data_IF_210678998820
#
_entry.id   IF_210678998820
#
_cell.length_a   1.000
_cell.length_b   1.000
_cell.length_c   1.000
_cell.angle_alpha   90.00
_cell.angle_beta   90.00
_cell.angle_gamma   90.00
#
_symmetry.space_group_name_H-M   'P 1'
#
loop_
_entity.id
_entity.type
_entity.pdbx_description
1 polymer ?
#
# COMPACT_ATOMS: atom_id res chain seq x y z
N UNK A 1 -14.66 -21.77 4.81
CA UNK A 1 -13.38 -21.81 4.62
C UNK A 1 -13.52 -20.23 3.40
N UNK A 2 -12.83 -19.67 3.49
CA UNK A 2 -13.13 -18.42 2.26
C UNK A 2 -12.49 -19.03 1.13
N UNK A 3 -12.61 -20.24 0.47
CA UNK A 3 -12.10 -20.10 -0.83
C UNK A 3 -12.29 -19.27 -2.27
N UNK A 4 -11.83 -18.22 -2.57
CA UNK A 4 -11.63 -17.15 -3.47
C UNK A 4 -11.77 -15.79 -2.89
N UNK A 5 -11.78 -15.69 -1.83
CA UNK A 5 -11.91 -14.43 -0.95
C UNK A 5 -10.47 -13.80 -1.04
N UNK A 6 -10.16 -12.86 -2.41
CA UNK A 6 -9.11 -12.01 -1.96
C UNK A 6 -9.55 -10.96 -1.35
N UNK A 7 -8.31 -10.64 -0.59
CA UNK A 7 -8.30 -9.53 0.17
C UNK A 7 -6.75 -9.13 0.42
N UNK A 8 -6.10 -7.95 -0.58
CA UNK A 8 -5.56 -7.18 -1.40
C UNK A 8 -5.41 -5.99 -0.39
N UNK A 9 -3.53 -6.13 0.09
CA UNK A 9 -3.09 -5.53 0.72
C UNK A 9 -1.91 -4.44 -0.60
N UNK A 10 -1.84 -2.91 -0.72
CA UNK A 10 -1.01 -2.56 -1.34
C UNK A 10 -0.02 -2.01 -0.45
N UNK A 11 1.03 -2.09 -0.31
CA UNK A 11 2.38 -1.62 0.10
C UNK A 11 3.01 -0.58 -0.37
N UNK A 12 3.17 0.43 -0.01
CA UNK A 12 3.56 1.41 -1.41
C UNK A 12 2.62 2.35 -1.83
N UNK A 13 2.55 3.57 -1.39
CA UNK A 13 1.58 4.40 -1.83
C UNK A 13 1.61 5.44 -2.74
N UNK A 14 2.38 5.80 -4.03
CA UNK A 14 3.11 6.70 -4.23
C UNK A 14 2.58 6.58 -5.81
N UNK A 15 3.59 6.90 -6.82
CA UNK A 15 2.87 7.02 -8.47
C UNK A 15 1.82 5.74 -9.06
N UNK A 16 2.82 4.42 -8.83
CA UNK A 16 2.22 3.55 -8.75
C UNK A 16 1.25 2.40 -8.08
N UNK A 17 1.68 2.56 -6.62
CA UNK A 17 0.65 2.03 -5.56
C UNK A 17 -0.59 2.75 -5.51
N UNK A 18 -0.68 3.93 -5.10
CA UNK A 18 -2.16 4.84 -5.11
C UNK A 18 -3.08 4.45 -6.42
N UNK A 19 -2.17 4.59 -7.65
CA UNK A 19 -3.68 4.66 -8.54
C UNK A 19 -3.93 2.84 -8.26
N UNK A 20 -2.97 2.16 -8.42
CA UNK A 20 -3.68 0.51 -8.26
C UNK A 20 -4.71 0.19 -7.33
N UNK A 21 -4.12 0.63 -6.14
CA UNK A 21 -4.81 0.04 -4.76
C UNK A 21 -6.34 1.20 -5.32
N UNK A 22 -6.40 2.40 -5.68
CA UNK A 22 -8.02 2.99 -6.01
C UNK A 22 -8.55 2.35 -6.89
N UNK A 23 -7.98 1.27 -8.29
CA UNK A 23 -8.39 0.57 -9.01
C UNK A 23 -9.03 -0.42 -8.56
N UNK A 24 -8.51 -1.28 -7.37
CA UNK A 24 -9.04 -2.36 -6.79
C UNK A 24 -9.92 -2.13 -6.08
N UNK A 25 -9.87 -1.41 -5.19
CA UNK A 25 -10.82 -0.98 -4.33
C UNK A 25 -12.44 -0.26 -4.89
N UNK A 26 -12.49 -0.37 -6.66
CA UNK A 26 -13.37 -0.03 -7.08
C UNK A 26 -14.46 -0.97 -7.02
N UNK A 27 -14.11 -2.56 -6.55
CA UNK A 27 -14.51 -4.01 -6.75
C UNK A 27 -14.40 -4.51 -5.25
N UNK A 28 -13.80 -3.97 -4.54
CA UNK A 28 -13.22 -4.75 -3.09
C UNK A 28 -12.46 -4.07 -2.07
N UNK A 29 -12.48 -4.15 -1.12
CA UNK A 29 -11.81 -3.77 0.42
C UNK A 29 -10.56 -4.13 0.04
N UNK A 30 -9.89 -2.88 -0.06
CA UNK A 30 -8.25 -3.10 -0.10
C UNK A 30 -7.25 -2.18 0.97
N UNK A 31 -6.65 -2.58 1.60
CA UNK A 31 -5.66 -2.11 2.35
C UNK A 31 -4.66 -1.74 1.64
N UNK A 32 -4.67 -0.12 1.64
CA UNK A 32 -3.41 0.65 1.39
C UNK A 32 -2.51 1.36 2.43
N UNK A 33 -0.95 0.55 2.58
CA UNK A 33 -0.23 1.16 3.42
C UNK A 33 0.94 1.36 3.03
N UNK A 34 1.39 2.40 3.91
CA UNK A 34 2.34 3.30 3.35
C UNK A 34 3.06 3.92 4.32
N UNK A 35 4.87 3.36 5.17
CA UNK A 35 5.51 3.62 5.85
C UNK A 35 4.97 4.76 6.45
N UNK A 36 4.85 5.83 5.43
CA UNK A 36 5.01 7.35 5.41
C UNK A 36 3.68 7.92 6.77
N UNK A 37 3.69 8.13 7.93
CA UNK A 37 2.65 8.61 8.60
C UNK A 37 2.05 9.58 7.65
N UNK A 38 3.11 10.70 7.23
CA UNK A 38 2.23 11.79 6.51
C UNK A 38 1.79 11.86 5.27
N UNK A 39 2.11 10.82 4.80
CA UNK A 39 1.52 10.02 3.26
C UNK A 39 0.03 9.88 3.67
N UNK A 40 0.06 9.30 4.52
CA UNK A 40 -1.49 8.46 5.09
C UNK A 40 -2.32 9.77 5.31
N UNK A 41 -1.97 10.46 6.30
CA UNK A 41 -2.29 11.50 6.33
C UNK A 41 -3.19 12.32 5.64
N UNK A 42 -1.74 12.90 4.78
CA UNK A 42 -2.43 13.31 3.34
C UNK A 42 -3.64 12.90 2.42
N UNK A 43 -3.67 11.49 2.38
CA UNK A 43 -4.12 10.95 1.75
C UNK A 43 -5.87 10.82 2.33
N UNK A 44 -5.69 10.51 3.22
CA UNK A 44 -7.26 10.96 4.07
C UNK A 44 -7.59 11.69 4.06
N UNK A 45 -6.91 12.98 3.83
CA UNK A 45 -7.73 13.99 3.88
C UNK A 45 -7.79 14.73 2.06
N UNK A 46 -7.77 13.53 1.45
CA UNK A 46 -7.86 13.85 -0.03
C UNK A 46 -6.24 13.91 -0.70
N UNK A 47 -5.77 14.60 -0.21
CA UNK A 47 -4.75 15.01 -0.88
C UNK A 47 -3.57 13.76 -1.36
N UNK A 48 -3.01 13.85 -2.33
CA UNK A 48 -2.19 13.12 -3.09
C UNK A 48 -1.06 14.11 -3.58
N UNK A 49 0.11 14.24 -2.61
CA UNK A 49 1.46 15.03 -3.61
C UNK A 49 1.75 14.44 -4.90
N UNK A 50 1.65 13.49 -4.84
CA UNK A 50 1.80 12.83 -6.41
C UNK A 50 1.38 13.56 -7.66
N UNK A 51 0.18 14.09 -7.13
CA UNK A 51 -0.98 14.33 -8.05
C UNK A 51 -1.53 13.28 -9.43
N UNK A 52 -1.26 11.66 -8.64
CA UNK A 52 -1.56 10.48 -9.89
C UNK A 52 -3.40 10.55 -9.84
N UNK A 53 -4.05 11.09 -8.54
CA UNK A 53 -5.19 10.73 -8.35
C UNK A 53 -6.09 11.92 -7.81
N UNK A 54 -6.97 12.60 -8.08
CA UNK A 54 -8.19 13.71 -7.46
C UNK A 54 -8.65 13.46 -6.26
N UNK A 55 -8.84 14.69 -5.53
CA UNK A 55 -9.22 14.50 -4.43
C UNK A 55 -10.78 13.65 -4.08
N UNK A 56 -11.27 13.88 -5.18
CA UNK A 56 -12.64 13.48 -5.32
C UNK A 56 -12.35 11.95 -5.49
N UNK A 57 -11.71 11.27 -6.16
CA UNK A 57 -11.35 9.93 -6.38
C UNK A 57 -10.86 9.47 -5.08
N UNK A 58 -10.50 9.71 -4.28
CA UNK A 58 -9.30 9.37 -2.84
C UNK A 58 -10.78 8.98 -1.99
N UNK A 59 -11.68 10.88 -1.84
CA UNK A 59 -12.64 10.66 -0.78
C UNK A 59 -13.82 9.47 -0.96
N UNK A 60 -14.32 9.34 -2.59
CA UNK A 60 -15.27 8.55 -3.07
C UNK A 60 -14.95 7.02 -2.92
N UNK A 61 -13.42 6.76 -2.64
CA UNK A 61 -13.16 5.20 -2.61
C UNK A 61 -13.20 4.93 -1.06
N UNK A 62 -14.78 4.37 -0.52
CA UNK A 62 -14.69 4.06 0.76
C UNK A 62 -14.23 2.45 0.83
N UNK A 63 -13.71 1.64 0.01
CA UNK A 63 -13.55 0.47 0.49
C UNK A 63 -11.92 0.31 -0.03
N UNK A 64 -11.07 1.62 0.53
CA UNK A 64 -9.57 1.84 0.46
C UNK A 64 -9.38 2.15 1.70
N UNK A 65 -8.66 0.88 2.75
CA UNK A 65 -8.43 1.36 3.50
C UNK A 65 -6.71 2.32 4.06
N UNK A 66 -6.31 2.94 4.44
CA UNK A 66 -5.36 3.47 4.45
C UNK A 66 -5.09 3.65 5.82
N UNK A 67 -3.46 3.02 5.59
CA UNK A 67 -2.81 2.79 7.19
C UNK A 67 -1.52 2.65 7.18
N UNK A 68 -0.82 2.93 8.11
CA UNK A 68 0.55 2.83 8.49
C UNK A 68 0.81 2.06 9.68
N UNK A 69 -0.09 1.36 9.99
CA UNK A 69 0.67 0.24 10.82
C UNK A 69 0.37 -0.81 9.79
N UNK A 70 1.55 -1.65 11.09
CA UNK A 70 1.76 -3.01 9.87
C UNK A 70 0.89 -3.77 10.55
N UNK A 71 0.30 -3.74 11.06
CA UNK A 71 -0.49 -4.82 12.07
C UNK A 71 -1.86 -5.44 11.41
N UNK A 72 -2.26 -4.03 10.59
CA UNK A 72 -3.73 -4.09 9.65
C UNK A 72 -2.92 -5.11 8.21
N UNK A 73 -1.80 -5.09 8.08
CA UNK A 73 -1.68 -6.13 6.96
C UNK A 73 -2.13 -7.63 7.27
N UNK A 74 -2.05 -7.95 8.34
CA UNK A 74 -2.06 -9.39 8.42
C UNK A 74 -3.55 -9.60 8.03
N UNK A 75 -4.57 -8.71 7.75
CA UNK A 75 -6.17 -9.26 7.54
C UNK A 75 -6.07 -9.07 6.12
N UNK A 76 -5.01 -9.13 4.74
CA UNK A 76 -4.90 -9.35 3.58
C UNK A 76 -4.23 -11.03 3.36
N UNK A 77 -4.83 -11.38 2.03
CA UNK A 77 -3.96 -12.91 1.78
C UNK A 77 -3.18 -12.30 -0.11
N UNK A 78 -3.26 -10.94 0.12
CA UNK A 78 -2.25 -11.18 -1.28
C UNK A 78 -1.49 -9.25 -1.04
N UNK A 79 -0.28 -9.79 -0.98
CA UNK A 79 0.26 -8.34 -0.67
C UNK A 79 0.95 -7.89 -2.24
N UNK A 80 0.37 -6.63 -2.87
CA UNK A 80 1.24 -6.13 -4.21
C UNK A 80 2.38 -4.76 -3.52
N UNK A 81 3.74 -5.11 -3.62
CA UNK A 81 4.49 -4.44 -3.31
C UNK A 81 5.09 -3.35 -4.26
N UNK A 82 4.73 -1.92 -4.09
CA UNK A 82 5.47 -1.14 -4.91
C UNK A 82 5.99 -0.11 -4.09
N UNK A 83 6.87 -0.26 -3.57
CA UNK A 83 7.89 0.44 -2.88
C UNK A 83 8.74 1.11 -3.89
N UNK A 84 9.11 2.52 -4.02
CA UNK A 84 10.30 2.97 -4.77
C UNK A 84 11.75 1.85 -4.30
N UNK A 85 12.27 2.14 -5.21
CA UNK A 85 14.03 1.58 -5.87
C UNK A 85 14.13 2.59 -6.49
N UNK A 86 15.02 4.08 -4.92
CA UNK A 86 15.32 4.96 -5.94
C UNK A 86 16.91 4.42 -6.22
N UNK A 87 18.13 5.16 -7.53
CA UNK A 87 18.94 4.98 -7.38
C UNK A 87 19.98 5.68 -6.46
N UNK A 88 20.83 5.10 -5.82
CA UNK A 88 22.03 5.69 -5.18
C UNK A 88 23.43 6.35 -5.80
N UNK A 89 24.20 7.25 -5.01
CA UNK A 89 25.31 7.67 -5.37
C UNK A 89 25.95 6.59 -6.74
N UNK A 90 26.32 6.06 -6.46
CA UNK A 90 26.86 4.76 -7.65
C UNK A 90 25.49 4.48 -8.91
N UNK A 91 24.87 4.93 -8.59
CA UNK A 91 23.59 4.74 -9.84
C UNK A 91 23.46 3.71 -9.95
N UNK A 92 22.92 2.58 -9.11
CA UNK A 92 22.71 1.51 -9.11
C UNK A 92 21.64 1.56 -7.83
N UNK A 93 20.21 0.86 -8.28
CA UNK A 93 19.02 0.45 -7.81
C UNK A 93 19.09 0.66 -6.33
N UNK A 94 18.50 1.45 -5.17
CA UNK A 94 18.45 1.38 -3.89
C UNK A 94 17.57 -0.05 -3.66
N UNK A 95 17.84 -0.93 -2.95
CA UNK A 95 17.04 -2.06 -2.95
C UNK A 95 16.54 -1.97 -1.34
N UNK A 96 16.79 -1.15 -0.65
CA UNK A 96 16.70 -1.30 0.93
C UNK A 96 15.09 -0.94 1.26
N UNK A 97 13.99 -0.20 0.28
CA UNK A 97 12.58 -0.10 0.53
C UNK A 97 12.33 -1.41 0.36
N UNK A 98 12.39 -1.83 -0.85
CA UNK A 98 12.21 -3.53 -0.90
C UNK A 98 12.48 -4.49 -0.13
N UNK A 99 14.11 -4.45 0.38
CA UNK A 99 14.30 -5.22 1.54
C UNK A 99 13.10 -5.28 2.95
N UNK A 100 13.02 -4.08 2.99
CA UNK A 100 11.93 -3.94 4.55
C UNK A 100 10.93 -3.97 4.46
N UNK A 101 10.31 -3.83 3.38
CA UNK A 101 8.80 -3.87 2.60
C UNK A 101 8.52 -5.48 2.71
N UNK A 102 9.70 -6.34 2.22
CA UNK A 102 9.66 -7.60 2.32
C UNK A 102 9.75 -8.12 3.62
N UNK A 103 10.58 -8.02 4.38
CA UNK A 103 11.06 -8.39 5.98
C UNK A 103 9.73 -8.23 6.37
N UNK A 104 8.56 -6.77 6.73
CA UNK A 104 7.63 -6.58 7.50
C UNK A 104 6.75 -7.60 6.82
N UNK A 105 6.64 -7.72 5.20
CA UNK A 105 5.28 -8.46 5.16
C UNK A 105 5.84 -10.32 5.87
N UNK A 106 6.37 -10.70 5.76
CA UNK A 106 7.29 -11.66 5.99
C UNK A 106 7.26 -12.15 7.61
N UNK A 107 7.27 -11.02 8.56
CA UNK A 107 7.16 -11.13 10.09
C UNK A 107 5.08 -11.00 10.07
N UNK A 108 4.40 -10.50 9.17
CA UNK A 108 3.27 -10.73 9.33
C UNK A 108 2.67 -12.15 8.57
N UNK A 109 3.04 -12.78 7.95
CA UNK A 109 2.89 -13.95 7.73
C UNK A 109 2.93 -15.11 8.55
N UNK A 110 4.02 -15.05 9.14
CA UNK A 110 4.55 -15.56 10.42
C UNK A 110 3.79 -15.81 11.38
N UNK A 111 2.60 -14.72 11.68
CA UNK A 111 1.88 -14.40 12.56
C UNK A 111 0.23 -15.39 12.30
N UNK A 112 0.02 -15.25 10.99
CA UNK A 112 -0.97 -15.67 10.22
C UNK A 112 -0.98 -17.63 10.33
N UNK A 113 -0.10 -18.00 10.50
CA UNK A 113 -0.09 -19.19 10.57
C UNK A 113 -0.34 -20.33 11.62
#
# INVERSE_FOLDING_TARGET
MNKGILKIAVVGLGYVGLPLALEFAKKRQVIGFDISSKRIRDLKLGIDKTKEVTKKKLIKSKKLFLTNNKKHLEKANCYIVTVPTPVNKLRKPDLTPLLQASKMIGSVLKKNK
#
